data_IF_555901924711
#
_entry.id   IF_555901924711
#
_cell.length_a   1.000
_cell.length_b   1.000
_cell.length_c   1.000
_cell.angle_alpha   90.00
_cell.angle_beta   90.00
_cell.angle_gamma   90.00
#
_symmetry.space_group_name_H-M   'P 1'
#
loop_
_entity.id
_entity.type
_entity.pdbx_description
1 polymer ?
#
# COMPACT_ATOMS: atom_id res chain seq x y z
N UNK A 1 17.86 5.91 -11.10
CA UNK A 1 18.96 6.00 -10.77
C UNK A 1 19.74 6.42 -9.10
N UNK A 2 19.46 7.76 -8.76
CA UNK A 2 19.91 8.36 -7.24
C UNK A 2 18.39 7.50 -6.50
N UNK A 3 17.34 7.39 -6.80
CA UNK A 3 16.40 6.93 -5.80
C UNK A 3 16.72 5.36 -5.48
N UNK A 4 17.06 4.26 -6.17
CA UNK A 4 17.64 3.18 -6.35
C UNK A 4 18.97 2.75 -5.60
N UNK A 5 19.88 4.37 -5.51
CA UNK A 5 21.50 4.03 -4.95
C UNK A 5 21.02 4.74 -3.67
N UNK A 6 20.02 5.24 -3.23
CA UNK A 6 20.19 6.63 -2.04
C UNK A 6 19.34 5.88 -0.72
N UNK A 7 17.85 5.19 -1.75
CA UNK A 7 17.12 4.85 -0.56
C UNK A 7 16.58 3.00 -1.02
N UNK A 8 17.30 2.52 -1.89
CA UNK A 8 16.48 1.78 -2.17
C UNK A 8 16.64 0.32 -1.87
N UNK A 9 17.54 -0.17 -0.57
CA UNK A 9 18.00 -1.57 -0.04
C UNK A 9 17.27 -1.70 0.85
N UNK A 10 16.89 -1.17 2.06
CA UNK A 10 16.54 -1.18 3.02
C UNK A 10 16.03 -2.76 3.10
N UNK A 11 15.05 -3.51 2.08
CA UNK A 11 15.06 -4.77 2.13
C UNK A 11 15.35 -5.68 1.50
N UNK A 12 16.63 -5.23 0.47
CA UNK A 12 17.58 -6.35 -0.33
C UNK A 12 17.89 -7.46 0.35
N UNK A 13 18.18 -7.57 1.42
CA UNK A 13 18.80 -8.50 1.93
C UNK A 13 17.65 -9.62 2.44
N UNK A 14 16.70 -9.24 2.65
CA UNK A 14 15.51 -9.57 2.58
C UNK A 14 14.95 -10.40 1.19
N UNK A 15 15.54 -10.11 0.07
CA UNK A 15 14.95 -10.92 -0.88
C UNK A 15 13.97 -9.98 -1.82
N UNK A 16 14.21 -8.37 -1.39
CA UNK A 16 13.08 -7.22 -1.88
C UNK A 16 14.24 -6.33 -2.58
N UNK A 17 15.06 -6.93 -2.95
CA UNK A 17 16.00 -5.52 -3.72
C UNK A 17 15.21 -4.90 -5.10
N UNK A 18 15.13 -3.63 -4.92
CA UNK A 18 14.40 -2.67 -5.72
C UNK A 18 15.03 -2.97 -7.08
N UNK A 19 14.00 -2.87 -7.92
CA UNK A 19 14.37 -3.34 -9.73
C UNK A 19 13.47 -1.99 -10.18
N UNK A 20 12.50 -1.61 -9.45
CA UNK A 20 11.47 -0.27 -10.74
C UNK A 20 10.59 0.46 -9.17
N UNK A 21 10.11 1.27 -9.86
CA UNK A 21 8.90 2.37 -8.80
C UNK A 21 7.55 1.68 -9.34
N UNK A 22 6.51 2.15 -8.25
CA UNK A 22 5.51 2.12 -9.04
C UNK A 22 5.07 3.14 -9.83
N UNK A 23 4.10 3.75 -10.38
CA UNK A 23 4.00 4.54 -11.93
C UNK A 23 3.98 5.86 -10.96
N UNK A 24 3.90 6.81 -10.06
CA UNK A 24 4.10 7.63 -9.44
C UNK A 24 5.37 7.69 -8.81
N UNK A 25 6.04 6.78 -8.71
CA UNK A 25 7.75 6.99 -8.87
C UNK A 25 7.88 6.64 -6.82
N UNK A 26 6.85 6.88 -5.91
CA UNK A 26 6.82 7.19 -4.45
C UNK A 26 7.43 5.99 -3.90
N UNK A 27 7.41 4.75 -4.55
CA UNK A 27 7.46 3.37 -3.91
C UNK A 27 8.45 2.54 -4.91
N UNK A 28 9.45 1.59 -3.99
CA UNK A 28 10.40 1.35 -4.74
C UNK A 28 10.41 -0.23 -5.10
N UNK A 29 9.93 -1.12 -5.76
CA UNK A 29 9.59 -2.26 -5.88
C UNK A 29 10.41 -3.16 -6.45
N UNK A 30 10.24 -4.44 -5.53
CA UNK A 30 11.18 -5.39 -6.54
C UNK A 30 9.78 -6.41 -7.50
N UNK A 31 10.89 -7.42 -8.28
CA UNK A 31 9.72 -8.44 -8.97
C UNK A 31 8.28 -8.84 -8.54
N UNK A 32 7.56 -8.74 -9.21
CA UNK A 32 6.34 -9.35 -8.79
C UNK A 32 5.48 -8.20 -6.97
N UNK A 33 6.37 -7.25 -7.04
CA UNK A 33 5.79 -6.42 -6.00
C UNK A 33 4.24 -6.04 -6.54
N UNK A 34 3.58 -5.42 -5.25
CA UNK A 34 2.56 -4.52 -4.99
C UNK A 34 2.76 -3.53 -4.71
N UNK A 35 1.81 -2.46 -4.52
CA UNK A 35 1.44 -1.18 -3.91
C UNK A 35 0.25 -1.49 -3.38
N UNK A 36 -0.18 -0.82 -2.32
CA UNK A 36 -1.66 -1.37 -1.49
C UNK A 36 -1.28 0.51 -0.43
N UNK A 37 -2.50 1.15 -1.27
CA UNK A 37 -2.20 2.65 -0.14
C UNK A 37 -3.54 2.64 0.24
N UNK A 38 -3.39 3.50 1.08
CA UNK A 38 -4.35 4.19 1.97
C UNK A 38 -3.82 5.74 2.08
N UNK A 39 -4.97 6.38 2.26
CA UNK A 39 -4.91 8.01 2.83
C UNK A 39 -5.98 8.38 3.78
N UNK A 40 -5.66 9.04 5.12
CA UNK A 40 -6.24 9.42 5.76
C UNK A 40 -6.11 10.94 5.62
N UNK A 41 -7.64 11.54 5.22
CA UNK A 41 -7.77 12.76 5.07
C UNK A 41 -7.63 13.85 7.07
N UNK A 42 -6.62 14.40 7.03
CA UNK A 42 -6.25 15.24 8.15
C UNK A 42 -7.55 16.30 8.24
N UNK A 43 -7.81 17.14 7.63
CA UNK A 43 -9.16 18.16 7.48
C UNK A 43 -9.95 17.49 8.33
N UNK A 44 -10.34 16.21 8.17
CA UNK A 44 -11.52 15.36 8.92
C UNK A 44 -11.44 15.38 10.37
N UNK A 45 -10.03 15.72 10.79
CA UNK A 45 -10.09 15.78 12.59
C UNK A 45 -9.83 16.88 13.10
N UNK A 46 -10.01 18.24 11.82
CA UNK A 46 -10.39 19.39 12.89
C UNK A 46 -11.58 20.02 13.15
N UNK A 47 -11.60 20.05 14.73
CA UNK A 47 -12.48 20.58 15.16
C UNK A 47 -12.93 22.08 15.31
N UNK A 48 -14.01 22.87 14.84
CA UNK A 48 -14.55 24.20 15.04
C UNK A 48 -13.31 24.82 13.95
N UNK A 49 -13.78 24.47 12.43
CA UNK A 49 -12.70 24.75 11.81
C UNK A 49 -12.76 26.13 11.28
N UNK A 50 -11.46 27.08 11.09
CA UNK A 50 -11.74 28.34 10.87
C UNK A 50 -12.54 29.27 12.04
N UNK A 51 -12.30 28.76 13.16
CA UNK A 51 -12.42 29.30 14.15
C UNK A 51 -11.20 30.09 15.42
N UNK A 52 -11.07 30.98 16.19
CA UNK A 52 -10.16 30.53 17.19
C UNK A 52 -9.77 29.54 18.05
N UNK A 53 -11.21 28.44 18.50
CA UNK A 53 -11.18 27.39 18.91
C UNK A 53 -10.65 26.32 17.90
N UNK A 54 -10.58 26.53 16.56
CA UNK A 54 -9.96 25.33 15.85
C UNK A 54 -9.02 24.29 16.80
N UNK A 55 -9.32 23.09 16.82
CA UNK A 55 -8.53 21.98 17.25
C UNK A 55 -8.66 20.35 16.68
N UNK A 56 -7.20 20.50 16.00
CA UNK A 56 -6.64 19.19 15.84
C UNK A 56 -6.69 17.72 16.70
N UNK A 57 -8.35 17.02 16.30
CA UNK A 57 -8.58 16.08 17.57
C UNK A 57 -7.45 14.66 17.41
N UNK A 58 -6.33 14.67 17.75
CA UNK A 58 -5.42 13.69 17.84
C UNK A 58 -5.40 12.51 18.16
N UNK A 59 -6.79 12.31 19.33
CA UNK A 59 -6.71 11.16 20.01
C UNK A 59 -7.98 10.29 18.77
N UNK A 60 -8.67 10.74 18.59
CA UNK A 60 -9.69 10.08 16.99
C UNK A 60 -8.55 9.41 16.08
N UNK A 61 -7.65 10.60 15.59
CA UNK A 61 -6.62 10.32 14.52
C UNK A 61 -5.96 9.29 14.76
N UNK A 62 -5.63 9.12 15.83
CA UNK A 62 -4.77 7.95 16.35
C UNK A 62 -5.05 6.63 16.53
N UNK A 63 -6.58 6.68 16.75
CA UNK A 63 -7.37 5.92 16.69
C UNK A 63 -7.90 5.49 15.23
N UNK A 64 -8.07 6.47 14.52
CA UNK A 64 -8.30 5.47 13.12
C UNK A 64 -7.35 5.36 12.15
N UNK A 65 -5.58 5.91 12.86
CA UNK A 65 -4.18 5.04 11.95
C UNK A 65 -4.37 3.48 11.98
N UNK A 66 -4.84 3.14 13.30
CA UNK A 66 -4.56 1.99 14.07
C UNK A 66 -5.38 1.03 13.16
N UNK A 67 -7.29 1.40 12.71
CA UNK A 67 -7.84 0.85 11.76
C UNK A 67 -7.49 0.79 10.75
N UNK A 68 -6.71 1.78 10.18
CA UNK A 68 -6.46 1.94 8.86
C UNK A 68 -5.37 0.62 8.57
N UNK A 69 -4.34 0.87 9.04
CA UNK A 69 -3.64 -0.54 9.23
C UNK A 69 -3.99 -1.79 9.21
N UNK A 70 -4.89 -1.62 10.15
CA UNK A 70 -5.71 -3.41 10.22
C UNK A 70 -6.26 -3.61 9.13
N UNK A 71 -7.04 -2.86 8.68
CA UNK A 71 -7.61 -2.94 7.27
C UNK A 71 -6.75 -2.95 5.98
N UNK A 72 -5.56 -2.27 5.88
CA UNK A 72 -4.68 -2.23 5.01
C UNK A 72 -3.67 -4.23 5.08
N UNK A 73 -3.61 -4.50 6.73
CA UNK A 73 -3.41 -6.10 6.46
C UNK A 73 -4.01 -7.23 5.74
N UNK A 74 -5.64 -6.46 6.18
CA UNK A 74 -6.73 -7.34 6.04
C UNK A 74 -6.99 -7.38 4.19
N UNK A 75 -6.54 -6.38 3.50
CA UNK A 75 -6.55 -6.07 2.20
C UNK A 75 -5.59 -7.39 1.49
N UNK A 76 -4.66 -7.25 2.24
CA UNK A 76 -3.08 -8.19 1.57
C UNK A 76 -3.98 -9.98 1.63
N UNK A 77 -4.47 -9.81 3.09
CA UNK A 77 -5.31 -11.10 2.80
C UNK A 77 -6.25 -11.57 1.96
N UNK A 78 -6.70 -10.61 1.29
CA UNK A 78 -8.24 -10.18 0.18
C UNK A 78 -7.67 -10.73 -0.65
N UNK A 79 -6.22 -10.48 -1.14
CA UNK A 79 -5.52 -10.11 -1.86
C UNK A 79 -5.26 -11.20 -2.57
N UNK A 80 -4.59 -12.14 -1.33
CA UNK A 80 -4.12 -13.97 -1.47
C UNK A 80 -5.10 -14.60 -1.77
N UNK A 81 -6.50 -14.41 -1.09
CA UNK A 81 -7.58 -15.63 -1.32
C UNK A 81 -7.82 -15.41 -3.10
N UNK A 82 -7.63 -13.75 -3.38
CA UNK A 82 -8.21 -13.49 -4.80
C UNK A 82 -7.21 -14.30 -5.86
N UNK A 83 -5.87 -14.25 -5.62
CA UNK A 83 -4.64 -15.08 -6.07
C UNK A 83 -4.88 -16.54 -6.40
N UNK A 84 -5.69 -17.44 -5.08
CA UNK A 84 -5.69 -18.26 -4.94
C UNK A 84 -6.98 -19.14 -5.90
N UNK A 85 -7.82 -18.26 -5.97
CA UNK A 85 -9.05 -18.51 -6.84
C UNK A 85 -8.27 -18.42 -8.27
N UNK A 86 -7.49 -17.16 -8.44
CA UNK A 86 -6.83 -17.52 -10.22
C UNK A 86 -6.52 -18.60 -10.30
N UNK A 87 -5.75 -19.48 -9.36
CA UNK A 87 -4.30 -20.46 -9.59
C UNK A 87 -5.45 -21.49 -9.64
N UNK A 88 -6.53 -21.64 -9.27
CA UNK A 88 -7.36 -22.55 -9.22
C UNK A 88 -8.46 -22.22 -10.61
N UNK A 89 -8.28 -21.59 -10.63
CA UNK A 89 -9.08 -21.03 -12.50
C UNK A 89 -8.02 -21.49 -13.22
N UNK A 90 -6.87 -21.31 -13.21
CA UNK A 90 -5.89 -21.78 -14.24
C UNK A 90 -6.20 -23.09 -14.42
N UNK A 91 -5.77 -23.84 -13.12
CA UNK A 91 -5.70 -25.09 -13.02
C UNK A 91 -7.23 -25.89 -14.21
N UNK A 92 -8.37 -25.37 -14.08
CA UNK A 92 -9.45 -25.80 -14.65
C UNK A 92 -9.54 -24.96 -16.13
N UNK A 93 -8.92 -23.80 -16.38
CA UNK A 93 -9.01 -23.93 -17.74
C UNK A 93 -8.86 -24.52 -18.95
N UNK A 94 -9.67 -25.08 -19.94
CA UNK A 94 -9.44 -25.38 -21.07
C UNK A 94 -8.01 -25.48 -22.13
N UNK A 95 -7.42 -24.34 -21.88
CA UNK A 95 -6.20 -23.50 -22.32
C UNK A 95 -4.94 -24.76 -22.28
N UNK A 96 -4.15 -24.42 -23.53
CA UNK A 96 -2.97 -25.43 -23.79
C UNK A 96 -2.41 -25.40 -21.99
N UNK A 97 -1.43 -26.49 -21.95
CA UNK A 97 -0.78 -27.08 -21.06
C UNK A 97 0.27 -25.91 -20.68
N UNK A 98 1.10 -24.97 -21.69
CA UNK A 98 2.27 -24.33 -21.84
C UNK A 98 1.99 -22.74 -21.20
N UNK A 99 0.66 -22.18 -21.92
CA UNK A 99 -0.20 -21.14 -21.23
C UNK A 99 -0.28 -21.43 -19.73
N UNK A 100 -0.99 -22.35 -19.59
CA UNK A 100 -1.42 -22.89 -17.97
C UNK A 100 0.36 -22.90 -17.09
N UNK A 101 1.08 -23.70 -17.76
CA UNK A 101 2.81 -22.99 -16.79
C UNK A 101 3.37 -21.64 -16.60
N UNK A 102 2.73 -21.03 -18.04
CA UNK A 102 3.47 -19.36 -17.67
C UNK A 102 2.33 -18.69 -16.57
N UNK A 103 1.09 -18.75 -16.75
CA UNK A 103 0.58 -17.95 -15.96
C UNK A 103 0.45 -18.66 -14.26
N UNK A 104 0.53 -19.47 -14.68
CA UNK A 104 0.57 -20.66 -12.77
C UNK A 104 2.27 -19.91 -12.29
N UNK A 105 3.49 -20.49 -13.03
CA UNK A 105 4.11 -19.43 -12.19
C UNK A 105 4.16 -17.80 -12.02
N UNK A 106 3.90 -17.19 -12.87
CA UNK A 106 3.53 -15.67 -13.19
C UNK A 106 2.35 -15.54 -11.34
N UNK A 107 1.59 -16.33 -11.06
CA UNK A 107 0.55 -15.96 -9.95
C UNK A 107 1.53 -16.32 -8.59
N UNK A 108 1.99 -17.66 -8.69
CA UNK A 108 2.81 -18.43 -7.96
C UNK A 108 3.67 -17.11 -7.40
N UNK A 109 4.31 -16.70 -8.24
CA UNK A 109 5.71 -15.55 -7.40
C UNK A 109 4.61 -14.23 -7.19
N UNK A 110 3.96 -14.17 -7.83
CA UNK A 110 2.92 -12.59 -6.76
C UNK A 110 2.69 -12.87 -5.63
N UNK A 111 2.30 -14.24 -5.28
CA UNK A 111 1.48 -14.87 -4.40
C UNK A 111 2.87 -15.22 -2.79
N UNK A 112 3.68 -15.22 -3.70
CA UNK A 112 4.64 -15.75 -2.58
C UNK A 112 5.22 -13.68 -2.08
N UNK A 113 5.50 -13.29 -3.24
CA UNK A 113 5.84 -12.11 -2.82
C UNK A 113 4.92 -11.15 -1.88
N UNK A 114 3.71 -11.22 -2.51
CA UNK A 114 2.70 -10.66 -1.25
C UNK A 114 2.47 -11.41 0.06
N UNK A 115 2.67 -12.50 0.73
CA UNK A 115 2.73 -13.26 1.42
C UNK A 115 4.20 -12.82 2.52
N UNK A 116 5.09 -12.97 1.73
CA UNK A 116 6.33 -12.40 2.15
C UNK A 116 6.79 -10.99 2.75
N UNK A 117 6.29 -10.02 2.27
CA UNK A 117 6.53 -8.55 1.93
C UNK A 117 5.40 -8.06 2.64
N UNK A 118 4.03 -8.45 2.56
CA UNK A 118 2.52 -7.85 3.38
C UNK A 118 3.21 -5.96 3.30
N UNK A 119 3.60 -5.59 1.97
CA UNK A 119 3.69 -4.41 2.07
C UNK A 119 2.49 -3.54 1.97
N UNK A 120 2.35 -2.40 2.62
CA UNK A 120 1.13 -1.44 2.62
C UNK A 120 2.34 -0.10 2.63
N UNK A 121 1.46 0.92 2.68
CA UNK A 121 1.27 2.28 2.54
C UNK A 121 0.22 2.84 3.12
N UNK A 122 0.57 3.43 4.12
CA UNK A 122 -1.00 4.67 5.16
C UNK A 122 -0.13 5.65 5.22
N UNK A 123 -0.81 6.84 4.37
CA UNK A 123 0.06 7.91 4.21
C UNK A 123 -1.44 9.03 4.60
N UNK A 124 -0.88 10.29 4.58
CA UNK A 124 -1.93 11.26 4.85
C UNK A 124 -2.17 12.29 3.42
N UNK A 125 -3.62 12.98 3.67
CA UNK A 125 -3.73 14.13 2.42
C UNK A 125 -4.55 15.14 3.26
N UNK A 126 -5.21 16.03 2.29
CA UNK A 126 -5.69 17.30 2.98
C UNK A 126 -5.01 18.37 4.18
N UNK A 127 -3.50 17.85 4.53
CA UNK A 127 -2.26 18.79 5.62
C UNK A 127 -2.71 20.21 5.58
N UNK A 128 -2.19 20.76 4.10
CA UNK A 128 -2.78 22.01 3.99
C UNK A 128 -3.69 22.64 4.10
N UNK A 129 -5.10 21.96 3.92
CA UNK A 129 -6.39 22.21 4.71
C UNK A 129 -6.70 22.33 6.01
N UNK A 130 -5.78 21.01 6.54
CA UNK A 130 -5.94 21.37 8.32
C UNK A 130 -5.30 22.35 8.96
N UNK A 131 -4.13 22.86 8.08
CA UNK A 131 -3.74 23.73 8.50
C UNK A 131 -4.28 25.20 8.25
N UNK A 132 -5.06 25.33 7.29
CA UNK A 132 -5.72 26.86 6.88
C UNK A 132 -6.66 26.51 7.77
N UNK A 133 -7.81 25.47 8.21
CA UNK A 133 -8.64 25.26 9.33
C UNK A 133 -8.46 25.31 10.11
N UNK A 134 -7.21 25.25 10.80
CA UNK A 134 -6.71 25.45 12.38
C UNK A 134 -5.92 26.84 12.09
N UNK A 135 -6.22 27.57 11.11
CA UNK A 135 -5.04 29.27 11.56
C UNK A 135 -3.91 28.78 10.98
N UNK A 136 -3.32 27.82 11.23
CA UNK A 136 -1.63 27.92 11.10
C UNK A 136 -1.40 27.64 9.60
N UNK A 137 0.12 28.39 9.58
CA UNK A 137 0.53 28.80 8.16
C UNK A 137 1.21 27.22 7.82
N UNK A 138 0.72 27.14 6.51
CA UNK A 138 2.29 25.90 5.84
C UNK A 138 3.68 26.46 6.24
#
# INVERSE_FOLDING_TARGET
>A
TVIREAIADTYADFGFKTVSTNPCGEIPLCPYDSCRLLAINLYSYVKNPFTAEAKFDGTLFKKHVHIAQRIMDDLVDLEIEKIDKILEKINSDPEGEEIKYVEKRLWEKIRKKALQGRRTGIGITAEGDMLAASGLRY
#
